data_IF_661172668737
#
_entry.id   IF_661172668737
#
_cell.length_a   1.000
_cell.length_b   1.000
_cell.length_c   1.000
_cell.angle_alpha   90.00
_cell.angle_beta   90.00
_cell.angle_gamma   90.00
#
_symmetry.space_group_name_H-M   'P 1'
#
loop_
_entity.id
_entity.type
_entity.pdbx_description
1 polymer ?
#
# COMPACT_ATOMS: atom_id res chain seq x y z
N UNK A 1 -22.93 -49.78 -23.30
CA UNK A 1 -22.19 -48.52 -23.31
C UNK A 1 -22.10 -47.60 -22.15
N UNK A 2 -23.65 -47.28 -21.75
CA UNK A 2 -23.88 -46.00 -20.67
C UNK A 2 -23.42 -46.39 -19.28
N UNK A 3 -23.23 -47.61 -18.92
CA UNK A 3 -22.53 -47.66 -17.64
C UNK A 3 -21.14 -46.95 -17.51
N UNK A 4 -20.17 -47.43 -18.54
CA UNK A 4 -18.52 -47.09 -18.62
C UNK A 4 -18.72 -45.83 -19.34
N UNK A 5 -19.41 -45.22 -19.74
CA UNK A 5 -19.13 -43.66 -19.87
C UNK A 5 -19.43 -43.06 -18.51
N UNK A 6 -20.71 -42.89 -17.66
CA UNK A 6 -20.66 -42.63 -16.50
C UNK A 6 -19.29 -43.01 -15.48
N UNK A 7 -19.30 -43.87 -15.32
CA UNK A 7 -18.16 -44.33 -14.80
C UNK A 7 -16.75 -43.58 -14.97
N UNK A 8 -16.25 -43.43 -16.33
CA UNK A 8 -15.09 -42.54 -16.71
C UNK A 8 -15.26 -40.62 -16.55
N UNK A 9 -16.75 -40.40 -16.73
CA UNK A 9 -17.07 -39.15 -16.33
C UNK A 9 -16.65 -38.77 -14.55
N UNK A 10 -17.40 -40.28 -14.12
CA UNK A 10 -17.02 -39.75 -12.50
C UNK A 10 -15.57 -39.70 -12.10
N UNK A 11 -14.66 -40.17 -12.55
CA UNK A 11 -13.16 -40.57 -12.15
C UNK A 11 -12.86 -39.04 -12.65
N UNK A 12 -12.88 -38.91 -14.12
CA UNK A 12 -12.55 -37.42 -14.65
C UNK A 12 -13.05 -36.25 -13.62
N UNK A 13 -14.00 -36.28 -13.06
CA UNK A 13 -13.81 -35.30 -12.25
C UNK A 13 -13.48 -35.26 -10.39
N UNK A 14 -13.41 -36.64 -10.28
CA UNK A 14 -12.17 -37.16 -8.95
C UNK A 14 -11.25 -36.44 -9.14
N UNK A 15 -10.52 -36.65 -10.71
CA UNK A 15 -9.11 -36.09 -10.88
C UNK A 15 -9.13 -34.38 -10.85
N UNK A 16 -9.82 -34.03 -11.74
CA UNK A 16 -9.87 -32.85 -11.39
C UNK A 16 -9.93 -31.97 -10.25
N UNK A 17 -10.50 -32.13 -9.46
CA UNK A 17 -10.72 -31.82 -7.57
C UNK A 17 -9.28 -31.60 -7.09
N UNK A 18 -9.06 -32.98 -7.43
CA UNK A 18 -7.64 -33.59 -7.01
C UNK A 18 -6.37 -32.31 -7.05
N UNK A 19 -6.01 -32.11 -8.01
CA UNK A 19 -5.53 -31.48 -9.01
C UNK A 19 -5.46 -29.72 -8.81
N UNK A 20 -6.68 -29.19 -7.95
CA UNK A 20 -7.13 -27.42 -7.54
C UNK A 20 -6.50 -27.63 -5.88
N UNK A 21 -6.27 -28.76 -5.35
CA UNK A 21 -6.07 -28.41 -4.04
C UNK A 21 -4.55 -28.55 -3.59
N UNK A 22 -3.71 -29.03 -4.37
CA UNK A 22 -2.34 -29.20 -5.00
C UNK A 22 -1.53 -27.85 -4.75
N UNK A 23 -2.56 -26.50 -5.72
CA UNK A 23 -1.85 -25.29 -5.84
C UNK A 23 -2.24 -24.34 -4.72
N UNK A 24 -2.77 -24.39 -3.79
CA UNK A 24 -3.22 -23.37 -2.99
C UNK A 24 -2.26 -23.09 -1.80
N UNK A 25 -1.36 -24.08 -1.55
CA UNK A 25 -0.62 -24.27 -0.45
C UNK A 25 1.13 -24.37 -1.23
N UNK A 26 1.61 -23.69 -1.90
CA UNK A 26 2.49 -23.92 -2.69
C UNK A 26 3.45 -22.45 -2.64
N UNK A 27 3.84 -22.45 -1.21
CA UNK A 27 4.99 -20.34 -0.79
C UNK A 27 5.93 -20.83 -2.29
N UNK A 28 5.75 -20.04 -2.82
CA UNK A 28 6.67 -19.77 -3.96
C UNK A 28 7.83 -18.81 -3.72
N UNK A 29 7.56 -18.41 -2.35
CA UNK A 29 8.88 -17.67 -1.83
C UNK A 29 9.20 -18.43 -1.14
N UNK A 30 10.45 -18.04 -0.69
CA UNK A 30 11.42 -18.62 0.63
C UNK A 30 10.58 -17.79 1.97
N UNK A 31 10.56 -18.33 2.97
CA UNK A 31 9.84 -17.82 4.36
C UNK A 31 10.66 -16.83 4.52
N UNK A 32 10.08 -15.77 4.81
CA UNK A 32 11.02 -14.17 4.87
C UNK A 32 10.38 -14.38 6.32
N UNK A 33 11.67 -13.98 7.56
CA UNK A 33 10.99 -14.01 9.08
C UNK A 33 10.26 -12.79 9.08
N UNK A 34 9.23 -12.72 9.93
CA UNK A 34 8.75 -11.40 10.32
C UNK A 34 9.69 -10.75 11.05
N UNK A 35 9.73 -9.50 10.89
CA UNK A 35 10.61 -8.10 11.82
C UNK A 35 10.35 -8.09 12.45
N UNK A 36 11.08 -8.14 14.00
CA UNK A 36 10.37 -8.00 15.61
C UNK A 36 10.91 -6.53 15.74
N UNK A 37 11.03 -5.81 15.07
CA UNK A 37 11.34 -4.85 15.60
C UNK A 37 10.03 -3.59 14.92
N UNK A 38 8.90 -4.22 14.40
CA UNK A 38 8.12 -2.94 13.94
C UNK A 38 7.25 -2.77 15.06
N UNK A 39 7.27 -0.75 15.05
CA UNK A 39 6.48 0.08 15.68
C UNK A 39 5.38 0.14 15.45
N UNK A 40 4.02 0.25 16.19
CA UNK A 40 2.96 1.48 15.53
C UNK A 40 3.21 2.27 14.87
N UNK A 41 2.43 2.28 13.68
CA UNK A 41 2.60 3.90 13.05
C UNK A 41 1.72 5.29 13.07
N UNK A 42 2.29 6.13 13.07
CA UNK A 42 1.11 7.10 13.50
C UNK A 42 0.41 7.38 11.91
N UNK A 43 -0.92 7.28 11.86
CA UNK A 43 -1.90 7.99 10.85
C UNK A 43 -1.01 9.23 10.02
N UNK A 44 -0.64 9.81 10.50
CA UNK A 44 -0.04 11.14 9.77
C UNK A 44 1.49 10.98 9.47
N UNK A 45 1.75 9.67 9.54
CA UNK A 45 3.15 9.36 9.32
C UNK A 45 4.25 10.42 10.24
N UNK A 46 4.48 10.50 11.52
CA UNK A 46 5.28 11.11 12.08
C UNK A 46 6.66 10.76 12.67
N UNK A 47 7.01 9.34 12.15
CA UNK A 47 7.55 8.73 11.85
C UNK A 47 8.80 8.84 10.70
N UNK A 48 8.31 9.39 9.71
CA UNK A 48 8.76 9.03 8.17
C UNK A 48 9.59 10.36 8.15
N UNK A 49 10.72 10.42 7.79
CA UNK A 49 11.59 11.44 7.44
C UNK A 49 11.39 11.91 6.43
N UNK A 50 11.54 13.11 6.42
CA UNK A 50 10.99 14.35 5.35
C UNK A 50 12.70 15.39 5.09
N UNK A 51 12.26 15.19 4.17
CA UNK A 51 14.04 16.35 3.85
C UNK A 51 13.84 17.77 4.80
N UNK A 52 12.78 18.51 4.97
CA UNK A 52 12.87 19.73 5.62
C UNK A 52 11.51 19.18 6.67
N UNK A 53 11.83 20.64 7.71
CA UNK A 53 10.89 20.44 8.65
C UNK A 53 9.28 20.65 8.60
N UNK A 54 8.49 19.78 8.65
CA UNK A 54 6.91 20.04 8.28
C UNK A 54 6.51 21.25 8.99
N UNK A 55 5.81 22.12 8.21
CA UNK A 55 4.92 23.44 8.76
C UNK A 55 3.39 22.69 8.64
N UNK A 56 2.37 23.35 9.45
CA UNK A 56 1.06 23.06 9.42
C UNK A 56 0.27 23.87 9.43
N UNK A 57 -1.15 23.71 8.47
CA UNK A 57 -1.69 24.91 7.75
C UNK A 57 -3.48 24.05 8.55
N UNK A 58 -3.55 24.71 9.61
CA UNK A 58 -5.52 24.51 10.39
C UNK A 58 -6.11 24.60 9.03
N UNK A 59 -7.00 24.10 9.17
CA UNK A 59 -8.51 24.17 8.24
C UNK A 59 -9.62 23.67 8.69
N UNK A 60 -10.98 23.86 8.47
CA UNK A 60 -12.22 23.19 8.70
C UNK A 60 -12.13 23.11 7.29
N UNK A 61 -13.29 21.82 7.36
CA UNK A 61 -13.53 21.70 5.74
C UNK A 61 -14.76 20.18 6.57
N UNK A 62 -15.69 20.85 5.80
CA UNK A 62 -17.16 19.52 5.97
C UNK A 62 -17.64 19.49 7.61
N UNK A 63 -17.18 20.60 8.28
CA UNK A 63 -17.77 20.83 9.87
C UNK A 63 -16.48 19.77 10.63
N UNK A 64 -15.50 19.70 9.95
CA UNK A 64 -13.94 18.73 10.42
C UNK A 64 -12.34 19.83 10.60
N UNK A 65 -11.96 19.94 11.91
CA UNK A 65 -10.76 20.69 12.08
C UNK A 65 -9.52 19.33 11.29
N UNK A 66 -9.28 19.60 10.05
CA UNK A 66 -8.04 19.40 10.26
C UNK A 66 -7.10 19.82 9.30
N UNK A 67 -5.89 19.15 9.51
CA UNK A 67 -4.26 19.83 9.17
C UNK A 67 -3.87 19.40 7.80
N UNK A 68 -3.32 20.53 7.08
CA UNK A 68 -1.90 20.33 5.86
C UNK A 68 -0.88 19.90 6.58
N UNK A 69 -0.40 19.66 6.33
CA UNK A 69 1.84 19.21 6.70
C UNK A 69 1.79 19.68 5.07
N UNK A 70 3.08 20.67 5.50
CA UNK A 70 3.79 21.19 4.49
C UNK A 70 5.18 21.51 4.47
N UNK A 71 5.91 21.44 3.61
CA UNK A 71 7.56 22.54 3.78
C UNK A 71 7.63 23.42 2.89
N UNK A 72 8.18 24.44 4.04
CA UNK A 72 8.38 25.74 3.00
C UNK A 72 9.87 26.68 3.17
N UNK A 73 10.83 26.26 2.30
CA UNK A 73 11.70 26.27 1.81
C UNK A 73 12.32 27.89 1.13
N UNK A 74 12.79 28.37 2.33
CA UNK A 74 13.36 29.54 1.72
C UNK A 74 14.93 29.50 0.34
N UNK A 75 14.96 30.33 -0.34
CA UNK A 75 15.65 30.55 -1.47
C UNK A 75 17.26 30.23 -1.05
N UNK A 76 17.73 29.73 -1.44
CA UNK A 76 19.27 29.08 -1.30
C UNK A 76 19.77 30.38 -1.62
N UNK A 77 19.70 31.80 -1.92
CA UNK A 77 20.52 32.76 -2.48
C UNK A 77 19.48 33.98 -2.46
N UNK A 78 19.99 34.94 -3.17
CA UNK A 78 18.71 36.14 -3.74
C UNK A 78 17.73 35.50 -4.41
N UNK A 79 16.36 35.95 -3.38
CA UNK A 79 15.04 35.41 -4.41
C UNK A 79 15.30 35.91 -5.52
N UNK A 80 14.58 35.20 -6.76
CA UNK A 80 14.10 35.84 -7.92
C UNK A 80 13.17 36.19 -8.20
N UNK A 81 12.16 36.67 -6.76
CA UNK A 81 10.43 36.86 -7.21
C UNK A 81 9.39 35.97 -7.62
N UNK A 82 9.78 34.65 -7.73
CA UNK A 82 8.74 33.39 -7.71
C UNK A 82 8.56 32.62 -6.80
N UNK A 83 7.52 31.69 -6.79
CA UNK A 83 7.27 31.05 -5.69
C UNK A 83 6.80 29.82 -6.23
N UNK A 84 7.28 28.45 -6.27
CA UNK A 84 7.29 27.06 -6.95
C UNK A 84 6.22 26.62 -6.03
N UNK A 85 4.80 25.69 -6.33
CA UNK A 85 4.03 25.30 -5.35
C UNK A 85 4.42 23.68 -6.08
N UNK A 86 4.91 22.76 -5.43
CA UNK A 86 5.00 20.92 -5.47
C UNK A 86 3.63 20.37 -4.71
N UNK A 87 2.58 20.26 -5.69
CA UNK A 87 2.06 19.18 -5.32
C UNK A 87 2.08 17.83 -5.96
N UNK A 88 1.98 16.42 -4.46
CA UNK A 88 2.32 15.09 -4.85
C UNK A 88 1.38 14.69 -5.58
N UNK A 89 1.67 13.66 -6.69
CA UNK A 89 0.67 12.18 -7.02
C UNK A 89 -0.06 11.62 -5.84
N UNK A 90 -0.92 10.96 -6.75
CA UNK A 90 -1.65 9.91 -5.19
C UNK A 90 -0.88 9.13 -4.38
N UNK A 91 -0.20 8.49 -4.54
CA UNK A 91 0.74 7.35 -3.98
C UNK A 91 2.51 8.09 -3.38
N UNK A 92 2.41 9.51 -3.50
CA UNK A 92 3.28 10.47 -3.21
C UNK A 92 3.57 11.22 -2.27
N UNK A 93 2.34 11.12 -1.13
CA UNK A 93 2.10 12.00 -0.09
C UNK A 93 0.63 11.88 1.00
N UNK A 94 0.10 10.50 0.67
CA UNK A 94 -1.14 10.48 1.03
C UNK A 94 -0.86 8.41 1.64
N UNK A 95 -0.56 8.51 2.51
CA UNK A 95 -0.55 7.22 3.42
C UNK A 95 -2.11 6.89 3.92
#
# INVERSE_FOLDING_TARGET
>A
MHVYARTLASVLVIVGVAATTGAHGRDILPPVPTPTDLKPGSITCDECPYPAPSKYLDINVYSQDVRISYMDIAPAGTANGHVVLLMHGNNFGGF
#
